data_IF_360427696099
#
_entry.id   IF_360427696099
#
_cell.length_a   1.000
_cell.length_b   1.000
_cell.length_c   1.000
_cell.angle_alpha   90.00
_cell.angle_beta   90.00
_cell.angle_gamma   90.00
#
_symmetry.space_group_name_H-M   'P 1'
#
loop_
_entity.id
_entity.type
_entity.pdbx_description
1 polymer ?
#
# COMPACT_ATOMS: atom_id res chain seq x y z
N UNK A 1 -6.23 -14.36 -39.16
CA UNK A 1 -7.55 -14.06 -40.06
C UNK A 1 -7.01 -13.04 -40.68
N UNK A 2 -6.77 -12.82 -42.30
CA UNK A 2 -6.68 -11.71 -42.82
C UNK A 2 -7.89 -10.91 -42.80
N UNK A 3 -8.29 -9.80 -42.52
CA UNK A 3 -9.10 -8.92 -43.24
C UNK A 3 -8.60 -8.29 -43.98
N UNK A 4 -9.93 -8.31 -44.76
CA UNK A 4 -10.09 -7.61 -46.27
C UNK A 4 -10.36 -6.10 -45.89
N UNK A 5 -9.46 -5.36 -46.88
CA UNK A 5 -9.40 -3.88 -46.61
C UNK A 5 -10.32 -3.31 -46.79
N UNK A 6 -10.82 -2.15 -45.62
CA UNK A 6 -12.03 -1.45 -45.92
C UNK A 6 -11.45 0.12 -46.49
N UNK A 7 -11.61 0.51 -47.53
CA UNK A 7 -11.50 2.31 -47.66
C UNK A 7 -12.19 3.03 -47.05
N UNK A 8 -12.36 4.09 -46.00
CA UNK A 8 -13.25 5.05 -45.11
C UNK A 8 -13.65 5.90 -46.45
N UNK A 9 -13.16 6.44 -47.67
CA UNK A 9 -13.70 7.48 -48.86
C UNK A 9 -13.71 6.31 -50.00
N UNK A 10 -14.77 6.16 -50.46
CA UNK A 10 -15.09 5.52 -51.88
C UNK A 10 -13.61 5.59 -53.12
N UNK A 11 -13.01 4.93 -53.11
CA UNK A 11 -12.13 4.50 -54.18
C UNK A 11 -12.43 3.54 -55.27
N UNK A 12 -11.44 4.17 -56.92
CA UNK A 12 -11.86 2.98 -57.74
C UNK A 12 -11.00 1.68 -58.05
N UNK A 13 -9.53 1.91 -57.37
CA UNK A 13 -8.88 0.84 -56.93
C UNK A 13 -8.70 0.72 -55.45
N UNK A 14 -9.00 -0.18 -55.08
CA UNK A 14 -8.73 -0.78 -53.12
C UNK A 14 -7.38 -1.20 -53.23
N UNK A 15 -6.53 -1.43 -53.85
CA UNK A 15 -4.77 -2.05 -53.76
C UNK A 15 -4.35 -0.71 -53.67
N UNK A 16 -4.61 0.46 -54.43
CA UNK A 16 -3.88 1.48 -54.85
C UNK A 16 -3.95 1.98 -53.72
N UNK A 17 -5.13 2.29 -53.04
CA UNK A 17 -5.34 3.04 -51.94
C UNK A 17 -5.20 2.14 -50.02
N UNK A 18 -5.12 1.15 -50.51
CA UNK A 18 -4.87 -0.06 -49.54
C UNK A 18 -3.04 0.55 -49.00
N UNK A 19 -2.63 0.82 -49.84
CA UNK A 19 -1.01 1.09 -50.36
C UNK A 19 -0.83 2.50 -49.79
N UNK A 20 -1.53 3.79 -50.45
CA UNK A 20 -1.08 4.61 -49.78
C UNK A 20 -1.88 5.31 -48.55
N UNK A 21 -2.89 4.35 -47.68
CA UNK A 21 -3.27 4.45 -46.40
C UNK A 21 -1.96 3.92 -45.85
N UNK A 22 -1.85 3.03 -46.23
CA UNK A 22 -0.44 2.44 -45.31
C UNK A 22 1.01 3.19 -45.21
N UNK A 23 1.58 4.05 -46.52
CA UNK A 23 2.37 4.64 -46.45
C UNK A 23 2.17 5.95 -45.53
N UNK A 24 1.23 6.98 -45.81
CA UNK A 24 0.65 7.57 -44.91
C UNK A 24 0.23 7.46 -43.25
N UNK A 25 -0.08 6.09 -42.71
CA UNK A 25 0.16 5.82 -41.31
C UNK A 25 1.99 5.46 -41.21
N UNK A 26 2.27 4.77 -42.10
CA UNK A 26 3.96 5.21 -41.93
C UNK A 26 4.71 6.54 -41.30
N UNK A 27 4.17 7.59 -42.32
CA UNK A 27 4.57 8.33 -42.16
C UNK A 27 4.12 9.35 -40.94
N UNK A 28 2.48 9.56 -41.00
CA UNK A 28 2.45 9.81 -39.65
C UNK A 28 2.43 9.50 -38.14
N UNK A 29 2.99 7.75 -38.44
CA UNK A 29 3.88 7.24 -37.27
C UNK A 29 5.37 7.35 -37.18
N UNK A 30 5.99 7.69 -37.84
CA UNK A 30 7.26 8.44 -38.08
C UNK A 30 7.14 9.82 -37.15
N UNK A 31 6.48 10.83 -37.43
CA UNK A 31 6.06 12.05 -37.48
C UNK A 31 5.66 12.49 -35.98
N UNK A 32 5.08 11.49 -35.50
CA UNK A 32 4.41 11.24 -34.00
C UNK A 32 5.54 10.52 -33.15
N UNK A 33 6.40 9.91 -33.48
CA UNK A 33 7.55 9.28 -33.06
C UNK A 33 9.02 10.29 -32.62
N UNK A 34 9.19 11.28 -34.11
CA UNK A 34 10.17 12.29 -33.74
C UNK A 34 9.55 13.40 -33.62
N UNK A 35 8.15 13.27 -32.87
CA UNK A 35 7.55 14.68 -32.58
C UNK A 35 8.27 15.06 -31.12
N UNK A 36 8.95 16.41 -31.16
CA UNK A 36 9.57 16.93 -29.63
C UNK A 36 8.18 17.23 -28.60
N UNK A 37 8.54 17.20 -27.51
CA UNK A 37 7.35 18.28 -26.53
C UNK A 37 7.26 19.62 -26.70
N UNK A 38 6.87 20.43 -27.13
CA UNK A 38 6.94 21.64 -27.45
C UNK A 38 6.58 22.81 -26.32
N UNK A 39 6.10 22.00 -25.23
CA UNK A 39 6.21 22.45 -23.55
C UNK A 39 7.20 21.65 -22.89
N UNK A 40 8.34 22.28 -21.98
CA UNK A 40 8.51 21.81 -21.23
C UNK A 40 7.76 21.29 -19.76
N UNK A 41 7.82 19.88 -19.69
CA UNK A 41 7.05 19.48 -18.68
C UNK A 41 8.20 18.55 -17.37
N UNK A 42 9.28 19.12 -16.87
CA UNK A 42 9.92 18.86 -16.70
C UNK A 42 9.65 19.64 -15.21
N UNK A 43 9.47 19.10 -14.24
CA UNK A 43 9.54 19.45 -12.68
C UNK A 43 10.62 20.30 -12.66
N UNK A 44 9.89 21.64 -12.08
CA UNK A 44 11.25 22.46 -11.38
C UNK A 44 11.79 22.10 -10.47
N UNK A 45 12.94 22.51 -10.26
CA UNK A 45 14.26 22.07 -9.27
C UNK A 45 13.59 21.84 -8.11
N UNK A 46 13.51 20.86 -7.34
CA UNK A 46 12.96 21.17 -5.81
C UNK A 46 14.30 21.35 -5.01
N UNK A 47 14.21 22.59 -4.15
CA UNK A 47 14.93 22.39 -2.73
C UNK A 47 14.87 21.76 -1.93
N UNK A 48 15.97 21.24 -0.89
CA UNK A 48 15.90 20.34 -0.12
C UNK A 48 14.85 21.12 1.27
N UNK A 49 15.41 21.97 1.78
CA UNK A 49 14.81 23.13 2.33
C UNK A 49 13.20 23.21 2.55
N UNK A 50 12.59 22.75 1.22
CA UNK A 50 10.83 22.93 1.04
C UNK A 50 10.43 21.73 1.56
N UNK A 51 11.35 20.75 1.56
CA UNK A 51 10.74 19.39 2.02
C UNK A 51 11.37 18.77 3.39
N UNK A 52 12.32 19.41 3.74
CA UNK A 52 12.94 18.89 5.34
C UNK A 52 13.04 19.88 5.32
N UNK A 53 12.16 20.09 6.71
CA UNK A 53 12.60 21.78 7.83
C UNK A 53 13.82 21.14 8.94
N UNK A 54 14.72 21.39 7.86
CA UNK A 54 15.96 20.98 9.11
C UNK A 54 16.20 21.75 10.14
N UNK A 55 15.90 22.90 10.84
CA UNK A 55 15.67 23.56 12.05
C UNK A 55 14.79 22.56 12.62
N UNK A 56 13.67 21.74 12.08
CA UNK A 56 12.63 20.94 13.24
C UNK A 56 13.54 19.91 13.31
N UNK A 57 14.03 19.24 12.70
CA UNK A 57 15.12 17.87 12.73
C UNK A 57 16.02 18.40 13.99
N UNK A 58 16.44 19.29 13.90
CA UNK A 58 17.81 19.67 14.51
C UNK A 58 17.61 19.57 16.42
N UNK A 59 16.35 20.42 16.37
CA UNK A 59 15.25 20.79 17.29
C UNK A 59 15.08 19.59 18.50
N UNK A 60 14.37 18.61 17.47
CA UNK A 60 13.93 17.06 17.89
C UNK A 60 15.61 16.31 17.73
N UNK A 61 16.32 16.78 17.51
CA UNK A 61 17.99 15.56 18.01
C UNK A 61 18.47 15.79 19.24
N UNK A 62 18.34 17.33 19.57
CA UNK A 62 18.83 18.33 20.82
C UNK A 62 18.35 17.67 21.64
N UNK A 63 16.54 17.66 21.34
CA UNK A 63 15.61 17.04 22.69
C UNK A 63 15.77 15.43 23.31
N UNK A 64 16.21 15.09 21.91
CA UNK A 64 16.47 13.34 22.51
C UNK A 64 17.40 13.05 22.52
N UNK A 65 19.04 13.95 22.59
CA UNK A 65 20.18 13.92 22.86
C UNK A 65 19.95 14.36 24.56
N UNK A 66 19.05 15.29 24.82
CA UNK A 66 19.22 15.55 26.35
C UNK A 66 17.89 14.23 27.00
N UNK A 67 16.75 13.54 26.40
CA UNK A 67 16.25 12.44 27.28
C UNK A 67 17.16 11.52 27.06
N UNK A 68 18.22 11.18 26.25
CA UNK A 68 19.27 10.02 26.41
C UNK A 68 20.08 10.30 27.54
N UNK A 69 20.57 11.79 27.54
CA UNK A 69 21.67 11.65 29.15
C UNK A 69 20.86 11.54 29.86
N UNK A 70 19.56 12.31 30.00
CA UNK A 70 19.00 12.06 31.53
C UNK A 70 18.68 10.54 32.00
N UNK A 71 18.37 9.94 30.98
CA UNK A 71 17.88 8.23 30.64
C UNK A 71 19.17 7.73 31.45
N UNK A 72 20.32 8.07 30.45
CA UNK A 72 21.62 7.83 31.09
C UNK A 72 21.92 7.63 32.49
N UNK A 73 21.66 9.04 33.29
CA UNK A 73 22.18 9.31 34.46
C UNK A 73 20.93 8.18 35.34
N UNK A 74 19.55 8.19 35.25
CA UNK A 74 18.61 7.67 35.64
C UNK A 74 19.02 5.93 35.92
N UNK A 75 19.25 5.61 34.91
CA UNK A 75 20.23 4.32 34.86
C UNK A 75 21.26 4.10 35.77
N UNK A 76 22.10 5.19 35.82
CA UNK A 76 22.94 4.96 36.40
C UNK A 76 22.64 5.23 37.98
N UNK A 77 21.61 5.84 38.63
CA UNK A 77 21.46 6.30 39.79
C UNK A 77 21.01 5.42 40.37
N UNK A 78 19.56 4.04 39.70
CA UNK A 78 18.94 3.43 39.61
C UNK A 78 19.96 2.05 39.95
N UNK A 79 20.85 1.86 38.98
CA UNK A 79 21.44 0.75 39.38
C UNK A 79 22.67 0.88 40.71
N UNK A 80 23.18 2.18 40.74
CA UNK A 80 23.60 2.19 42.32
C UNK A 80 22.44 1.97 43.93
N UNK A 81 21.29 2.33 43.24
CA UNK A 81 20.36 1.85 44.04
C UNK A 81 20.25 0.18 44.42
N UNK A 82 20.38 0.01 43.27
CA UNK A 82 20.05 -2.01 43.10
C UNK A 82 21.08 -2.40 44.01
N UNK A 83 22.49 -1.87 43.64
CA UNK A 83 23.73 -2.16 44.21
C UNK A 83 23.81 -2.20 45.36
N UNK A 84 23.13 -0.90 46.02
CA UNK A 84 23.45 -0.61 47.22
C UNK A 84 22.28 -1.06 48.41
N UNK A 85 21.46 -1.74 47.90
CA UNK A 85 20.23 -2.57 48.55
C UNK A 85 20.02 -1.52 50.55
N UNK A 86 19.61 -0.02 49.70
CA UNK A 86 19.38 1.19 50.93
C UNK A 86 18.56 0.21 52.23
N UNK A 87 19.21 0.12 53.71
CA UNK A 87 18.64 -0.19 54.75
C UNK A 87 17.47 0.37 55.03
N UNK A 88 16.51 0.53 54.52
CA UNK A 88 15.11 0.73 54.61
C UNK A 88 14.48 -0.29 55.65
N UNK A 89 14.13 -0.23 56.81
CA UNK A 89 13.41 -1.08 58.02
C UNK A 89 11.58 -0.59 57.46
N UNK A 90 11.56 0.21 57.09
CA UNK A 90 9.98 0.25 56.80
C UNK A 90 9.39 -0.32 55.51
N UNK A 91 8.97 -1.31 55.80
CA UNK A 91 8.39 -1.97 54.17
C UNK A 91 6.99 -2.16 54.23
N UNK A 92 6.28 -1.22 53.54
CA UNK A 92 5.27 -0.25 53.48
C UNK A 92 4.35 -1.47 52.55
N UNK A 93 3.74 -2.73 52.46
CA UNK A 93 3.77 -3.29 51.12
C UNK A 93 1.89 -2.54 51.09
N UNK A 94 1.65 -1.71 49.93
CA UNK A 94 0.57 -0.93 49.38
C UNK A 94 0.46 -1.29 48.03
N UNK A 95 -0.88 -1.81 47.49
CA UNK A 95 -0.83 -1.58 46.31
C UNK A 95 -1.70 -0.25 46.05
N UNK A 96 -0.44 0.12 44.49
CA UNK A 96 -0.13 1.48 44.03
C UNK A 96 -1.95 1.61 43.05
N UNK A 97 -3.40 2.05 43.84
CA UNK A 97 -4.56 2.07 43.32
C UNK A 97 -4.23 3.20 42.26
N UNK A 98 -4.23 3.28 40.96
CA UNK A 98 -4.01 4.30 39.96
C UNK A 98 -5.77 4.60 40.17
N UNK A 99 -6.17 5.91 40.67
CA UNK A 99 -7.51 6.95 40.79
C UNK A 99 -8.01 6.97 39.23
N UNK A 100 -7.54 6.24 38.12
CA UNK A 100 -7.63 6.62 36.44
C UNK A 100 -7.93 5.40 36.20
N UNK A 101 -7.73 4.16 37.06
CA UNK A 101 -8.00 2.76 36.47
C UNK A 101 -9.19 2.41 35.88
N UNK A 102 -10.15 2.81 36.32
CA UNK A 102 -11.89 2.68 35.75
C UNK A 102 -12.24 3.64 34.60
N UNK A 103 -11.90 4.67 35.41
CA UNK A 103 -11.87 5.67 33.72
C UNK A 103 -11.24 4.90 32.43
N UNK A 104 -9.85 4.81 32.56
CA UNK A 104 -9.19 4.07 31.44
C UNK A 104 -9.81 2.62 31.29
N UNK A 105 -10.06 1.97 32.32
CA UNK A 105 -11.22 0.88 31.74
C UNK A 105 -12.65 1.14 30.96
N UNK A 106 -12.92 1.77 31.15
CA UNK A 106 -14.36 2.46 30.44
C UNK A 106 -13.98 3.47 28.87
N UNK A 107 -13.17 3.66 28.86
CA UNK A 107 -12.62 4.37 27.82
C UNK A 107 -12.34 3.11 26.88
N UNK A 108 -11.00 2.22 27.04
CA UNK A 108 -10.47 1.15 26.46
C UNK A 108 -12.19 0.47 25.92
N UNK A 109 -13.17 0.03 26.47
CA UNK A 109 -14.29 -0.72 26.32
C UNK A 109 -14.83 0.11 25.60
N UNK A 110 -15.07 1.41 25.47
CA UNK A 110 -15.69 2.59 24.34
C UNK A 110 -15.17 2.32 23.10
N UNK A 111 -14.04 2.63 23.01
CA UNK A 111 -12.88 2.53 21.98
C UNK A 111 -13.08 1.13 21.12
N UNK A 112 -12.82 0.59 21.58
CA UNK A 112 -12.91 -1.30 21.19
C UNK A 112 -14.31 -1.37 20.78
N UNK A 113 -15.58 -0.70 21.11
CA UNK A 113 -16.63 -1.03 20.75
C UNK A 113 -17.27 -0.21 19.53
N UNK A 114 -16.52 0.81 19.72
CA UNK A 114 -16.64 1.87 18.09
C UNK A 114 -15.89 1.16 17.73
N UNK A 115 -14.45 1.23 17.54
CA UNK A 115 -13.75 0.22 16.40
C UNK A 115 -14.65 -1.07 15.81
N UNK A 116 -15.53 -2.05 16.29
CA UNK A 116 -15.94 -3.28 16.49
C UNK A 116 -16.99 -2.50 15.61
N UNK A 117 -18.00 -1.44 15.59
CA UNK A 117 -19.26 -0.86 14.63
C UNK A 117 -18.68 -0.36 13.59
N UNK A 118 -17.15 0.55 13.26
CA UNK A 118 -16.84 1.07 12.35
C UNK A 118 -16.17 -0.30 11.39
N UNK A 119 -15.45 -1.59 11.97
CA UNK A 119 -15.17 -2.53 11.16
C UNK A 119 -16.16 -3.75 10.84
N UNK A 120 -17.53 -3.62 10.97
CA UNK A 120 -18.62 -4.12 11.23
C UNK A 120 -19.33 -2.94 9.54
N UNK A 121 -19.51 -1.75 9.80
CA UNK A 121 -20.22 -0.98 9.09
C UNK A 121 -19.30 -0.77 7.41
N UNK A 122 -17.85 -1.04 8.00
CA UNK A 122 -17.02 -1.53 6.50
C UNK A 122 -16.99 -2.68 5.87
N UNK A 123 -17.01 -4.11 6.71
CA UNK A 123 -16.89 -5.08 5.96
C UNK A 123 -18.67 -5.30 5.51
N UNK A 124 -19.30 -5.12 6.06
CA UNK A 124 -20.96 -5.20 5.53
C UNK A 124 -20.75 -4.13 4.22
N UNK A 125 -20.38 -3.25 4.17
CA UNK A 125 -20.42 -2.36 2.51
C UNK A 125 -19.81 -3.34 1.39
N UNK A 126 -21.14 -3.34 1.15
CA UNK A 126 -20.51 -4.15 -0.57
C UNK A 126 -19.99 -3.54 -1.39
N UNK A 127 -18.44 -3.51 -2.08
CA UNK A 127 -18.02 -2.73 -3.17
C UNK A 127 -19.07 -1.91 -3.97
N UNK A 128 -19.07 -1.17 -4.41
CA UNK A 128 -19.69 0.13 -5.10
C UNK A 128 -19.53 -0.45 -6.57
N UNK A 129 -18.73 -0.90 -6.81
CA UNK A 129 -17.92 -1.28 -8.30
C UNK A 129 -17.61 -2.85 -8.08
N UNK A 130 -18.61 -3.74 -9.11
CA UNK A 130 -17.57 -5.36 -9.20
C UNK A 130 -16.91 -5.31 -10.11
N UNK A 131 -15.11 -4.90 -9.76
CA UNK A 131 -14.70 -4.77 -10.71
C UNK A 131 -14.38 -6.29 -11.54
N UNK A 132 -14.47 -7.41 -11.27
CA UNK A 132 -14.69 -8.49 -12.22
C UNK A 132 -15.36 -8.40 -13.41
N UNK A 133 -16.98 -7.53 -12.81
CA UNK A 133 -17.48 -7.66 -14.30
C UNK A 133 -17.46 -6.29 -14.87
N UNK A 134 -16.75 -5.41 -14.57
CA UNK A 134 -15.90 -3.88 -15.23
C UNK A 134 -14.76 -4.79 -16.37
N UNK A 135 -14.02 -5.80 -15.72
CA UNK A 135 -12.84 -6.77 -16.34
C UNK A 135 -13.49 -7.28 -17.60
N UNK A 136 -14.89 -8.18 -17.32
CA UNK A 136 -15.13 -9.02 -18.24
C UNK A 136 -16.15 -8.58 -19.38
N UNK A 137 -16.67 -6.95 -19.13
CA UNK A 137 -17.14 -6.14 -20.13
C UNK A 137 -15.32 -5.42 -20.71
N UNK A 138 -14.71 -5.18 -20.16
CA UNK A 138 -13.47 -4.71 -20.88
C UNK A 138 -12.75 -5.56 -21.63
N UNK A 139 -12.71 -7.09 -21.17
CA UNK A 139 -12.29 -7.92 -22.24
C UNK A 139 -13.43 -8.07 -23.37
N UNK A 140 -14.42 -8.24 -23.47
CA UNK A 140 -15.65 -8.21 -24.69
C UNK A 140 -14.90 -7.01 -25.58
N UNK A 141 -15.29 -5.55 -24.15
CA UNK A 141 -14.68 -4.29 -25.57
C UNK A 141 -13.36 -4.71 -26.25
N UNK A 142 -12.43 -5.01 -25.62
CA UNK A 142 -10.86 -5.26 -26.36
C UNK A 142 -11.45 -5.91 -27.58
N UNK A 143 -12.02 -7.27 -27.50
CA UNK A 143 -12.46 -8.05 -28.85
C UNK A 143 -13.56 -6.88 -29.95
N UNK A 144 -14.50 -6.19 -29.30
CA UNK A 144 -15.02 -4.82 -30.57
C UNK A 144 -13.61 -4.03 -30.86
N UNK A 145 -12.90 -3.66 -29.76
CA UNK A 145 -11.46 -2.55 -30.64
C UNK A 145 -10.98 -3.26 -31.41
N UNK A 146 -10.32 -4.67 -31.46
CA UNK A 146 -9.40 -5.25 -32.19
C UNK A 146 -10.52 -5.75 -33.46
N UNK A 147 -11.73 -6.05 -33.31
CA UNK A 147 -12.39 -6.23 -34.26
C UNK A 147 -12.81 -4.91 -34.98
N UNK A 148 -12.75 -4.09 -34.63
CA UNK A 148 -13.16 -2.37 -35.51
C UNK A 148 -11.78 -1.97 -35.92
N UNK A 149 -10.53 -2.20 -35.23
CA UNK A 149 -9.56 -1.26 -35.43
C UNK A 149 -8.89 -1.81 -36.97
N UNK A 150 -8.93 -0.08 -37.63
CA UNK A 150 -8.34 -0.50 -38.90
C UNK A 150 -6.69 -0.55 -38.62
N UNK A 151 -5.77 -0.53 -37.98
CA UNK A 151 -4.73 0.28 -37.30
C UNK A 151 -4.23 -0.84 -36.16
N UNK A 152 -3.21 -2.00 -35.77
CA UNK A 152 -3.21 -2.42 -35.23
C UNK A 152 -2.39 -1.36 -33.95
N UNK A 153 -3.74 -2.37 -32.31
CA UNK A 153 -3.82 -1.58 -31.33
C UNK A 153 -2.37 -1.21 -30.21
N UNK A 154 -1.62 -1.83 -30.74
CA UNK A 154 0.47 -1.65 -30.06
C UNK A 154 0.56 0.09 -30.03
N UNK A 155 -0.51 0.76 -29.75
CA UNK A 155 -0.16 2.28 -29.44
C UNK A 155 0.02 2.48 -28.19
N UNK A 156 1.72 2.57 -27.84
CA UNK A 156 2.31 2.73 -26.60
C UNK A 156 2.69 1.65 -25.58
N UNK A 157 2.11 0.43 -25.61
CA UNK A 157 2.10 -0.47 -24.84
C UNK A 157 3.27 -1.38 -24.74
N UNK A 158 4.26 -1.02 -25.43
CA UNK A 158 5.46 -2.11 -25.92
C UNK A 158 6.78 -1.85 -24.82
N UNK A 159 6.55 -0.47 -24.53
CA UNK A 159 7.34 -0.03 -23.41
C UNK A 159 8.15 -0.67 -21.88
N UNK A 160 6.71 -0.51 -21.81
CA UNK A 160 6.34 -0.87 -20.37
C UNK A 160 5.82 -2.46 -19.88
N UNK A 161 5.51 -3.56 -20.88
CA UNK A 161 5.32 -4.65 -20.71
C UNK A 161 6.02 -5.44 -20.44
N UNK A 162 7.01 -5.07 -21.26
CA UNK A 162 9.07 -6.23 -20.96
C UNK A 162 9.67 -5.68 -19.50
N UNK A 163 9.25 -4.82 -18.90
CA UNK A 163 9.61 -4.66 -17.21
C UNK A 163 8.56 -5.11 -16.03
N UNK A 164 7.62 -5.61 -16.44
CA UNK A 164 6.13 -6.40 -15.77
C UNK A 164 6.61 -8.13 -15.55
N UNK A 165 7.03 -8.18 -16.41
CA UNK A 165 7.62 -9.81 -16.55
C UNK A 165 8.65 -10.10 -16.21
N UNK A 166 9.52 -9.32 -15.27
CA UNK A 166 11.06 -9.49 -14.54
C UNK A 166 10.56 -9.22 -13.35
N UNK A 167 9.91 -9.71 -12.26
CA UNK A 167 9.47 -9.70 -10.91
C UNK A 167 10.02 -11.17 -11.17
N UNK A 168 10.90 -11.58 -9.93
CA UNK A 168 11.66 -12.75 -9.17
C UNK A 168 10.22 -13.46 -8.63
N UNK A 169 9.58 -14.53 -8.49
CA UNK A 169 8.42 -14.87 -7.67
C UNK A 169 9.05 -15.40 -6.69
N UNK A 170 9.17 -14.74 -5.62
CA UNK A 170 9.64 -15.14 -3.94
C UNK A 170 9.13 -13.68 -3.26
N UNK A 171 7.79 -14.38 -2.83
CA UNK A 171 7.00 -13.59 -1.85
C UNK A 171 7.39 -15.06 -0.74
N UNK A 172 8.40 -14.57 0.58
CA UNK A 172 8.28 -16.10 1.52
C UNK A 172 6.56 -15.97 1.88
N UNK A 173 5.94 -17.21 1.45
CA UNK A 173 4.74 -17.62 2.33
C UNK A 173 5.26 -17.50 4.12
N UNK A 174 4.75 -16.14 4.66
CA UNK A 174 4.79 -16.46 5.94
C UNK A 174 3.88 -17.55 6.69
N UNK A 175 3.93 -18.65 6.73
CA UNK A 175 3.36 -19.74 7.31
C UNK A 175 2.95 -19.17 8.71
N UNK A 176 2.08 -18.27 9.19
CA UNK A 176 1.94 -18.12 10.68
C UNK A 176 2.20 -19.73 11.26
N UNK A 177 2.61 -19.80 12.24
CA UNK A 177 2.31 -21.41 13.07
C UNK A 177 1.06 -21.22 13.37
N UNK A 178 0.47 -22.37 12.99
CA UNK A 178 -1.25 -22.76 13.58
C UNK A 178 -0.43 -22.94 15.37
N UNK A 179 -0.96 -22.21 16.11
CA UNK A 179 -0.68 -22.21 17.51
C UNK A 179 -1.52 -23.45 18.09
N UNK A 180 -0.60 -24.38 18.04
CA UNK A 180 -0.70 -25.40 19.19
C UNK A 180 -1.85 -25.18 20.15
N UNK A 181 -2.94 -25.75 20.41
CA UNK A 181 -3.90 -25.33 21.46
C UNK A 181 -2.87 -26.37 22.43
N UNK A 182 -2.90 -25.49 23.29
CA UNK A 182 -2.40 -26.01 24.72
C UNK A 182 -3.67 -26.79 25.19
N UNK A 183 -3.81 -28.15 25.35
CA UNK A 183 -4.96 -28.83 26.50
C UNK A 183 -4.83 -28.69 27.76
N UNK A 184 -5.72 -27.77 28.37
CA UNK A 184 -6.34 -27.13 29.51
C UNK A 184 -6.06 -28.84 30.29
N UNK A 185 -5.96 -28.14 31.53
CA UNK A 185 -5.97 -29.68 32.24
C UNK A 185 -7.52 -29.64 32.98
N UNK A 186 -7.81 -31.35 32.59
CA UNK A 186 -9.41 -31.24 33.19
C UNK A 186 -9.88 -31.20 34.50
N UNK A 187 -10.89 -30.41 34.10
CA UNK A 187 -11.90 -30.05 35.68
C UNK A 187 -12.02 -31.93 36.40
N UNK A 188 -11.68 -31.48 37.74
CA UNK A 188 -12.37 -33.03 38.69
C UNK A 188 -13.54 -33.13 37.65
N UNK A 189 -13.81 -34.59 37.76
CA UNK A 189 -15.44 -34.98 38.30
C UNK A 189 -16.18 -34.97 39.53
N UNK A 190 -16.98 -34.54 39.99
CA UNK A 190 -17.84 -34.68 41.06
C UNK A 190 -18.17 -36.12 40.82
N UNK A 191 -17.90 -37.31 41.69
CA UNK A 191 -18.88 -38.02 41.37
C UNK A 191 -19.81 -37.93 42.47
N UNK A 192 -21.04 -38.03 42.58
CA UNK A 192 -22.14 -38.19 43.89
C UNK A 192 -21.73 -39.19 44.60
N UNK A 193 -21.51 -39.36 46.12
CA UNK A 193 -22.00 -40.06 46.86
C UNK A 193 -21.91 -39.77 48.37
#
# INVERSE_FOLDING_TARGET
>A
MHRAYQPITPANNKLLKKRWDQSRFDIHRKKVVQARPVIDNIPPETYMHLHLKLKKLQMEEERLATVERDNRILMEKMSYIMRTKGRVDNWNSYEQKSLNKTKRQRELLRVTHENQAILKRISSKEPHYNHYVWEDAWRVNQGYMANISKYPQDWGYTKNSLRYSSQPQSHPSNKVPRRVRETSPGKPKHEDR
#
